data_IF_936018965070
#
_entry.id   IF_936018965070
#
_cell.length_a   1.000
_cell.length_b   1.000
_cell.length_c   1.000
_cell.angle_alpha   90.00
_cell.angle_beta   90.00
_cell.angle_gamma   90.00
#
_symmetry.space_group_name_H-M   'P 1'
#
loop_
_entity.id
_entity.type
_entity.pdbx_description
1 polymer ?
#
# COMPACT_ATOMS: atom_id res chain seq x y z
N UNK A 1 -11.35 -6.81 2.70
CA UNK A 1 -10.67 -6.93 2.38
C UNK A 1 -9.87 -7.53 3.00
N UNK A 2 -8.80 -9.01 3.33
CA UNK A 2 -8.27 -9.64 4.17
C UNK A 2 -6.66 -8.49 3.39
N UNK A 3 -6.35 -7.81 4.91
CA UNK A 3 -5.19 -7.15 5.27
C UNK A 3 -3.92 -8.18 4.94
N UNK A 4 -3.08 -8.00 4.21
CA UNK A 4 -1.69 -8.55 4.20
C UNK A 4 -1.27 -8.87 5.63
N UNK A 5 -1.10 -9.30 6.43
CA UNK A 5 -1.17 -9.69 8.13
C UNK A 5 0.59 -9.44 8.31
N UNK A 6 1.32 -8.91 7.36
CA UNK A 6 2.57 -8.05 7.41
C UNK A 6 3.00 -6.73 7.50
N UNK A 7 2.06 -5.93 8.00
CA UNK A 7 2.89 -4.81 8.27
C UNK A 7 3.24 -5.04 9.45
N UNK A 8 5.00 -4.52 9.83
CA UNK A 8 5.60 -4.57 10.73
C UNK A 8 5.00 -3.25 11.51
N UNK A 9 4.76 -3.94 12.92
CA UNK A 9 3.80 -2.91 13.99
C UNK A 9 4.96 -1.81 13.92
N UNK A 10 4.20 -1.02 13.14
CA UNK A 10 4.47 0.59 13.61
C UNK A 10 4.04 1.48 14.55
N UNK A 11 5.24 1.13 15.72
CA UNK A 11 5.39 1.67 16.78
C UNK A 11 5.85 2.95 16.83
N UNK A 12 4.57 4.01 16.31
CA UNK A 12 4.41 6.01 16.94
C UNK A 12 4.11 6.20 15.46
N UNK A 13 3.73 5.45 14.57
CA UNK A 13 3.34 5.99 13.70
C UNK A 13 1.94 7.05 13.78
N UNK A 14 1.70 8.24 13.23
CA UNK A 14 0.24 9.00 13.33
C UNK A 14 -0.54 8.08 12.22
N UNK A 15 -0.62 7.46 11.87
CA UNK A 15 -1.71 6.63 10.76
C UNK A 15 -1.49 5.10 11.11
N UNK A 16 -3.09 4.81 10.79
CA UNK A 16 -3.28 3.19 11.35
C UNK A 16 -2.44 2.22 9.99
N UNK A 17 -2.05 1.23 10.41
CA UNK A 17 -1.34 0.42 9.12
C UNK A 17 -2.08 -0.26 8.13
N UNK A 18 -3.64 0.26 8.50
CA UNK A 18 -4.48 -0.56 7.29
C UNK A 18 -4.71 0.80 6.16
N UNK A 19 -4.23 1.99 6.40
CA UNK A 19 -4.27 2.86 5.79
C UNK A 19 -2.98 2.82 4.74
N UNK A 20 -1.91 3.01 5.42
CA UNK A 20 -0.26 2.68 4.82
C UNK A 20 -0.54 1.41 3.82
N UNK A 21 -1.16 0.14 4.17
CA UNK A 21 -1.59 -0.26 3.62
C UNK A 21 -2.16 -0.71 2.48
N UNK A 22 -3.13 0.45 2.26
CA UNK A 22 -4.18 0.43 1.30
C UNK A 22 -3.46 1.22 0.13
N UNK A 23 -3.03 2.50 0.49
CA UNK A 23 -2.20 3.06 -0.49
C UNK A 23 -1.33 2.45 -0.75
N UNK A 24 -0.48 1.88 -0.48
CA UNK A 24 1.12 1.09 -0.89
C UNK A 24 0.34 0.08 -2.12
N UNK A 25 -0.58 -0.85 -1.90
CA UNK A 25 -1.33 -1.74 -1.98
C UNK A 25 -1.96 -1.08 -3.43
N UNK A 26 -2.67 0.02 -3.17
CA UNK A 26 -3.23 0.85 -4.46
C UNK A 26 -2.21 0.97 -5.38
N UNK A 27 -1.07 1.68 -5.08
CA UNK A 27 -0.05 1.95 -5.99
C UNK A 27 -0.14 1.63 -7.48
N UNK A 28 0.48 -0.36 -6.96
CA UNK A 28 0.84 -1.18 -7.94
C UNK A 28 -0.39 -1.68 -8.47
N UNK A 29 -0.81 -1.76 -7.74
CA UNK A 29 -2.66 -2.55 -8.45
C UNK A 29 -3.34 -1.90 -9.64
N UNK A 30 -3.63 -0.50 -9.45
CA UNK A 30 -4.22 0.16 -10.82
C UNK A 30 -3.18 0.85 -11.15
N UNK A 31 -1.86 0.89 -11.17
CA UNK A 31 -0.95 1.63 -11.87
C UNK A 31 -1.22 3.18 -11.26
N UNK A 32 -1.92 3.47 -10.30
CA UNK A 32 -1.83 5.25 -9.31
C UNK A 32 -0.81 5.62 -9.70
N UNK A 33 -0.76 7.12 -10.02
CA UNK A 33 0.33 8.15 -9.52
C UNK A 33 0.29 8.16 -8.01
N UNK A 34 1.61 8.77 -7.64
CA UNK A 34 1.65 9.27 -6.05
C UNK A 34 0.51 10.62 -5.50
N UNK A 35 0.07 11.10 -6.30
CA UNK A 35 -0.75 11.96 -6.12
C UNK A 35 -2.31 11.32 -6.23
N UNK A 36 -2.97 10.55 -7.24
CA UNK A 36 -3.77 9.68 -6.87
C UNK A 36 -4.07 9.12 -5.85
N UNK A 37 -3.10 8.15 -5.03
CA UNK A 37 -2.56 7.85 -4.07
C UNK A 37 -3.13 8.79 -2.86
N UNK A 38 -2.80 9.71 -2.63
CA UNK A 38 -2.82 10.89 -1.86
C UNK A 38 -4.72 11.39 -1.75
N UNK A 39 -4.96 11.38 -3.15
CA UNK A 39 -6.81 11.87 -3.35
C UNK A 39 -7.45 10.45 -2.73
N UNK A 40 -6.97 9.26 -3.28
CA UNK A 40 -7.98 8.44 -2.57
C UNK A 40 -7.81 8.23 -1.08
N UNK A 41 -6.84 8.55 -0.69
CA UNK A 41 -6.75 8.77 1.01
C UNK A 41 -7.31 10.10 1.38
N UNK A 42 -7.32 10.74 0.92
CA UNK A 42 -8.12 12.24 1.30
C UNK A 42 -9.32 12.19 1.21
N UNK A 43 -9.93 10.75 0.24
CA UNK A 43 -11.11 10.34 0.10
C UNK A 43 -12.00 9.43 1.39
N UNK A 44 -10.44 9.38 1.48
CA UNK A 44 -11.10 7.80 2.98
C UNK A 44 -11.07 9.27 4.09
N UNK A 45 -10.56 9.87 4.39
CA UNK A 45 -10.97 10.70 5.73
C UNK A 45 -8.99 10.87 6.21
N UNK A 46 -8.53 10.50 4.91
CA UNK A 46 -6.93 10.81 5.60
C UNK A 46 -6.12 11.35 4.60
N UNK A 47 -5.71 12.45 5.20
CA UNK A 47 -4.71 13.85 4.25
C UNK A 47 -3.48 13.40 4.74
N UNK A 48 -2.64 12.96 3.97
CA UNK A 48 -1.24 12.50 3.55
C UNK A 48 -0.52 13.15 2.52
N UNK A 49 0.47 13.90 2.88
CA UNK A 49 1.14 14.20 1.51
C UNK A 49 2.29 13.33 0.49
N UNK A 50 2.05 13.28 -0.87
CA UNK A 50 2.69 12.69 -1.63
C UNK A 50 4.08 12.27 -1.52
N UNK A 51 5.04 13.54 -0.48
CA UNK A 51 6.48 12.74 -0.10
C UNK A 51 5.97 11.42 1.28
N UNK A 52 5.22 11.51 1.91
CA UNK A 52 4.51 10.46 2.70
C UNK A 52 4.30 9.00 2.37
N UNK A 53 3.28 9.39 0.83
CA UNK A 53 3.19 8.10 -0.09
C UNK A 53 4.88 7.64 -0.79
N UNK A 54 5.33 8.37 -1.06
CA UNK A 54 6.80 8.27 -1.38
C UNK A 54 7.56 7.44 -0.62
N UNK A 55 7.81 7.75 0.86
CA UNK A 55 8.17 7.20 1.63
C UNK A 55 7.63 5.74 2.06
N UNK A 56 6.50 5.87 2.20
CA UNK A 56 5.68 4.35 2.59
C UNK A 56 5.84 3.20 1.27
N UNK A 57 5.88 4.06 0.12
CA UNK A 57 6.31 3.07 -0.88
C UNK A 57 7.87 2.86 -1.20
N UNK A 58 9.10 3.37 -1.21
CA UNK A 58 10.31 3.48 -1.01
C UNK A 58 10.63 2.15 0.77
N UNK A 59 9.78 2.33 1.52
CA UNK A 59 10.37 1.49 2.63
C UNK A 59 9.54 -0.22 2.40
N UNK A 60 8.26 0.30 1.60
CA UNK A 60 7.78 -1.02 2.07
C UNK A 60 7.64 -1.80 0.62
N UNK A 61 7.91 -1.05 -0.64
CA UNK A 61 7.79 -1.69 -1.72
C UNK A 61 8.29 -3.38 -2.58
N UNK A 62 9.40 -3.52 -2.05
CA UNK A 62 9.94 -4.81 -1.89
C UNK A 62 9.00 -5.31 -0.94
N UNK A 63 8.72 -5.21 0.07
CA UNK A 63 7.73 -6.18 1.00
C UNK A 63 6.45 -6.59 -0.20
N UNK A 64 5.58 -5.63 -0.12
CA UNK A 64 4.19 -5.34 -1.22
C UNK A 64 5.10 -5.92 -2.27
N UNK A 65 5.92 -5.53 -3.39
CA UNK A 65 5.70 -6.48 -4.46
C UNK A 65 6.25 -8.01 -3.95
N UNK A 66 6.62 -8.48 -3.64
CA UNK A 66 6.68 -9.98 -2.72
C UNK A 66 5.31 -10.44 -2.50
N UNK A 67 4.55 -9.70 -1.57
CA UNK A 67 3.14 -9.91 -0.95
C UNK A 67 2.09 -10.13 -2.64
N UNK A 68 2.24 -9.29 -3.15
CA UNK A 68 1.55 -8.97 -4.13
C UNK A 68 1.91 -9.70 -5.21
N UNK A 69 2.65 -10.55 -5.47
CA UNK A 69 3.43 -11.69 -6.64
C UNK A 69 2.81 -12.99 -5.63
N UNK A 70 2.63 -13.20 -4.35
CA UNK A 70 2.24 -14.29 -3.68
C UNK A 70 1.14 -14.46 -3.71
N UNK A 71 0.14 -13.14 -3.84
CA UNK A 71 -1.12 -13.46 -3.64
C UNK A 71 -1.30 -13.11 -5.27
N UNK A 72 -0.68 -13.13 -6.44
CA UNK A 72 -1.55 -13.06 -7.72
C UNK A 72 -1.50 -15.36 -7.72
N UNK A 73 -3.07 -15.41 -8.54
CA UNK A 73 -3.17 -16.66 -8.47
C UNK A 73 -2.14 -17.07 -9.15
N UNK A 74 -1.27 -18.64 -8.91
CA UNK A 74 -0.48 -19.54 -9.98
C UNK A 74 -0.83 -19.11 -11.44
N UNK A 75 -0.37 -18.99 -12.14
CA UNK A 75 -0.57 -19.11 -13.69
C UNK A 75 -1.25 -20.48 -13.47
N UNK A 76 -2.28 -20.47 -13.83
CA UNK A 76 -3.25 -22.02 -14.02
C UNK A 76 -2.16 -22.73 -15.49
N UNK A 77 -1.22 -23.84 -14.80
CA UNK A 77 -0.85 -24.36 -15.77
C UNK A 77 -1.81 -25.81 -16.30
N UNK A 78 -2.21 -25.32 -17.54
CA UNK A 78 -3.18 -26.40 -18.22
C UNK A 78 -2.54 -27.26 -19.20
#
# INVERSE_FOLDING_TARGET
MKLPRFFPRLKGSRFPREIVAYGVWAYPRFSLSTADVEELLAEHGVIVSRETVRLWINRFDRHFATCIRRDRPKPNDK
#
